data_IF_602480992800
#
_entry.id   IF_602480992800
#
_cell.length_a   1.000
_cell.length_b   1.000
_cell.length_c   1.000
_cell.angle_alpha   90.00
_cell.angle_beta   90.00
_cell.angle_gamma   90.00
#
_symmetry.space_group_name_H-M   'P 1'
#
loop_
_entity.id
_entity.type
_entity.pdbx_description
1 polymer ?
#
# COMPACT_ATOMS: atom_id res chain seq x y z
N UNK A 1 38.84 17.64 -5.75
CA UNK A 1 38.14 17.46 -4.82
C UNK A 1 36.87 16.94 -3.89
N UNK A 2 36.96 15.97 -3.22
CA UNK A 2 35.28 15.63 -3.36
C UNK A 2 34.29 16.12 -2.34
N UNK A 3 33.11 16.20 -2.81
CA UNK A 3 31.82 15.69 -1.78
C UNK A 3 31.16 14.70 -1.83
N UNK A 4 31.43 13.82 -0.79
CA UNK A 4 30.77 13.06 -0.07
C UNK A 4 29.45 12.78 0.79
N UNK A 5 28.90 11.66 1.07
CA UNK A 5 28.35 12.15 2.11
C UNK A 5 26.60 12.77 2.05
N UNK A 6 25.44 11.92 2.30
CA UNK A 6 25.59 10.50 2.70
C UNK A 6 23.96 10.10 2.19
N UNK A 7 24.11 8.06 1.97
CA UNK A 7 23.28 7.18 1.64
C UNK A 7 22.15 7.50 2.47
N UNK A 8 21.03 8.35 2.11
CA UNK A 8 19.89 8.13 3.09
C UNK A 8 19.09 6.81 3.39
N UNK A 9 19.48 6.03 4.20
CA UNK A 9 18.67 4.94 4.72
C UNK A 9 17.76 5.36 5.51
N UNK A 10 16.32 5.29 5.04
CA UNK A 10 15.40 6.07 5.40
C UNK A 10 15.03 5.09 6.65
N UNK A 11 15.68 5.76 7.51
CA UNK A 11 15.45 5.13 9.60
C UNK A 11 13.93 5.72 9.18
N UNK A 12 12.68 4.39 9.24
CA UNK A 12 11.07 4.63 9.83
C UNK A 12 11.75 4.97 11.16
N UNK A 13 11.41 5.89 12.11
CA UNK A 13 11.61 6.25 13.40
C UNK A 13 10.13 6.10 13.63
N UNK A 14 9.66 5.00 14.13
CA UNK A 14 8.59 4.42 14.36
C UNK A 14 8.00 5.27 15.50
N UNK A 15 6.45 6.60 15.96
CA UNK A 15 6.64 7.02 16.67
C UNK A 15 6.52 6.42 17.95
N UNK A 16 6.76 6.72 18.90
CA UNK A 16 6.46 5.83 20.03
C UNK A 16 5.16 6.29 20.55
N UNK A 17 3.97 6.24 19.80
CA UNK A 17 2.62 6.75 20.39
C UNK A 17 1.94 6.22 18.67
N UNK A 18 2.20 4.91 18.39
CA UNK A 18 1.25 4.65 17.34
C UNK A 18 0.08 3.85 18.39
N UNK A 19 -0.91 4.10 18.32
CA UNK A 19 -2.04 3.79 19.34
C UNK A 19 -2.19 2.28 19.49
N UNK A 20 -1.98 1.56 20.27
CA UNK A 20 -1.88 0.06 20.20
C UNK A 20 -3.05 -0.84 19.02
N UNK A 21 -3.79 -0.28 19.33
CA UNK A 21 -4.99 -0.62 18.18
C UNK A 21 -5.08 -0.62 16.75
N UNK A 22 -3.72 0.31 16.17
CA UNK A 22 -3.31 0.35 14.44
C UNK A 22 -1.71 -0.02 14.71
N UNK A 23 -1.07 -0.92 15.37
CA UNK A 23 0.35 -1.42 15.11
C UNK A 23 -0.02 -2.46 14.02
N UNK A 24 -0.88 -2.86 13.89
CA UNK A 24 -1.18 -3.81 12.71
C UNK A 24 -0.83 -3.62 11.48
N UNK A 25 -0.91 -2.05 11.34
CA UNK A 25 -0.65 -1.38 10.07
C UNK A 25 0.93 -1.55 9.87
N UNK A 26 1.74 -1.63 10.87
CA UNK A 26 3.23 -1.90 10.64
C UNK A 26 3.91 -3.03 10.91
N UNK A 27 2.87 -4.11 10.42
CA UNK A 27 3.48 -5.45 10.60
C UNK A 27 3.73 -5.86 9.29
N UNK A 28 4.75 -6.65 9.13
CA UNK A 28 5.49 -7.00 8.34
C UNK A 28 4.70 -7.54 7.15
N UNK A 29 3.71 -8.38 7.60
CA UNK A 29 2.82 -8.78 6.01
C UNK A 29 1.78 -7.96 5.78
N UNK A 30 0.97 -6.57 6.63
CA UNK A 30 0.36 -5.54 6.06
C UNK A 30 1.44 -4.97 4.82
N UNK A 31 2.89 -4.22 5.55
CA UNK A 31 3.75 -4.02 4.23
C UNK A 31 3.99 -4.09 3.43
N UNK A 32 3.85 -5.49 3.58
CA UNK A 32 4.10 -6.58 2.11
C UNK A 32 2.89 -6.65 1.21
N UNK A 33 1.67 -6.62 1.39
CA UNK A 33 0.60 -6.47 0.92
C UNK A 33 0.52 -5.37 0.66
N UNK A 34 0.82 -4.27 1.54
CA UNK A 34 0.90 -2.94 0.76
C UNK A 34 1.69 -2.53 -0.71
N UNK A 35 2.88 -3.10 -0.86
CA UNK A 35 3.67 -2.99 -1.42
C UNK A 35 3.10 -3.40 -2.98
N UNK A 36 2.53 -5.01 -2.80
CA UNK A 36 1.81 -5.69 -3.62
C UNK A 36 0.70 -4.76 -4.46
N UNK A 37 -0.30 -3.99 -3.81
CA UNK A 37 -1.08 -3.55 -3.96
C UNK A 37 -0.50 -2.36 -5.01
N UNK A 38 0.60 -1.29 -4.16
CA UNK A 38 0.95 0.01 -4.82
C UNK A 38 1.61 -1.15 -6.49
N UNK A 39 2.07 -1.63 -6.30
CA UNK A 39 2.69 -2.08 -7.73
C UNK A 39 1.68 -2.76 -8.68
N UNK A 40 0.19 -3.24 -8.11
CA UNK A 40 -1.00 -3.52 -9.11
C UNK A 40 -1.16 -2.43 -9.39
N UNK A 41 -1.02 -1.30 -8.92
CA UNK A 41 -1.23 0.18 -8.84
C UNK A 41 -0.81 0.85 -10.41
N UNK A 42 0.64 0.46 -9.79
CA UNK A 42 2.17 0.96 -10.46
C UNK A 42 1.45 0.72 -12.28
N UNK A 43 1.40 -1.32 -11.99
CA UNK A 43 0.81 -1.68 -13.43
C UNK A 43 -0.47 -1.24 -14.08
N UNK A 44 -1.45 -0.66 -13.57
CA UNK A 44 -2.82 -0.98 -13.63
C UNK A 44 -3.56 -2.00 -13.69
N UNK A 45 -3.49 -2.70 -12.70
CA UNK A 45 -3.85 -4.07 -12.31
C UNK A 45 -5.14 -3.88 -11.73
N UNK A 46 -5.79 -2.81 -11.70
CA UNK A 46 -6.74 -2.24 -11.19
C UNK A 46 -8.54 -2.56 -12.11
N UNK A 47 -9.40 -2.41 -11.46
CA UNK A 47 -10.90 -2.82 -11.83
C UNK A 47 -11.83 -1.33 -11.52
N UNK A 48 -12.20 -0.82 -12.62
CA UNK A 48 -13.07 0.39 -12.35
C UNK A 48 -12.51 1.41 -13.56
N UNK A 49 -12.93 2.61 -13.36
CA UNK A 49 -13.42 3.36 -12.19
C UNK A 49 -15.08 2.76 -11.92
N UNK A 50 -15.87 2.89 -11.48
CA UNK A 50 -17.28 2.62 -11.16
C UNK A 50 -17.67 3.58 -10.88
N UNK A 51 -19.05 3.76 -11.25
CA UNK A 51 -20.06 4.76 -10.90
C UNK A 51 -21.55 4.58 -10.08
N UNK A 52 -21.31 3.48 -10.30
CA UNK A 52 -22.85 3.02 -9.33
C UNK A 52 -22.27 1.39 -8.80
N UNK A 53 -23.18 1.10 -7.78
CA UNK A 53 -22.88 -0.24 -6.85
C UNK A 53 -23.27 -1.43 -7.54
N UNK A 54 -23.86 -0.88 -8.54
CA UNK A 54 -24.58 -2.14 -9.63
C UNK A 54 -22.87 -2.56 -10.37
N UNK A 55 -22.75 -1.73 -11.02
CA UNK A 55 -21.30 -2.10 -11.58
C UNK A 55 -20.27 -2.83 -10.89
N UNK A 56 -20.30 -2.49 -9.37
CA UNK A 56 -19.01 -2.95 -9.00
C UNK A 56 -19.99 -4.29 -8.78
N UNK A 57 -20.89 -4.61 -8.57
CA UNK A 57 -22.27 -5.73 -8.66
C UNK A 57 -21.37 -6.45 -9.66
N UNK A 58 -22.03 -6.01 -11.25
CA UNK A 58 -21.52 -6.59 -11.95
C UNK A 58 -20.28 -6.85 -11.83
N UNK A 59 -19.43 -6.57 -11.76
CA UNK A 59 -18.16 -6.48 -11.60
C UNK A 59 -17.62 -8.14 -11.03
N UNK A 60 -17.70 -8.17 -9.78
CA UNK A 60 -17.47 -8.98 -8.88
C UNK A 60 -18.14 -10.03 -9.42
N UNK A 61 -19.69 -10.19 -9.79
CA UNK A 61 -20.30 -11.79 -10.52
C UNK A 61 -19.51 -12.04 -11.56
N UNK A 62 -18.69 -11.35 -12.41
CA UNK A 62 -17.96 -12.02 -13.40
C UNK A 62 -16.34 -12.71 -12.84
N UNK A 63 -16.22 -12.38 -11.39
CA UNK A 63 -15.12 -13.07 -11.15
C UNK A 63 -15.20 -14.62 -10.86
N UNK A 64 -16.72 -15.29 -10.54
CA UNK A 64 -16.79 -16.34 -10.06
C UNK A 64 -17.01 -17.55 -11.23
#
# INVERSE_FOLDING_TARGET
>A
MAKNRLNKRSTITIPKAIVMDQAWFWSKEWQSKEREAEEDLQAGRVSGPFTSMDDIKARLDSLK
#
